data_IF_288434765148
#
_entry.id   IF_288434765148
#
_cell.length_a   1.000
_cell.length_b   1.000
_cell.length_c   1.000
_cell.angle_alpha   90.00
_cell.angle_beta   90.00
_cell.angle_gamma   90.00
#
_symmetry.space_group_name_H-M   'P 1'
#
loop_
_entity.id
_entity.type
_entity.pdbx_description
1 polymer ?
#
# COMPACT_ATOMS: atom_id res chain seq x y z
N UNK A 1 19.06 22.26 13.76
CA UNK A 1 20.18 21.92 13.44
C UNK A 1 20.88 20.28 13.19
N UNK A 2 21.06 19.59 14.21
CA UNK A 2 20.46 18.40 14.44
C UNK A 2 20.18 17.21 14.07
N UNK A 3 18.68 17.53 13.64
CA UNK A 3 17.74 16.46 13.37
C UNK A 3 17.96 17.01 11.50
N UNK A 4 18.01 17.88 11.15
CA UNK A 4 17.98 18.11 9.79
C UNK A 4 19.32 17.24 8.70
N UNK A 5 20.51 17.22 9.59
CA UNK A 5 21.31 16.31 9.32
C UNK A 5 21.09 14.85 9.13
N UNK A 6 20.59 14.49 9.93
CA UNK A 6 20.13 13.16 10.36
C UNK A 6 19.06 12.70 9.26
N UNK A 7 17.80 13.43 8.90
CA UNK A 7 16.78 13.24 8.00
C UNK A 7 18.04 12.79 6.94
N UNK A 8 18.63 14.10 6.27
CA UNK A 8 19.95 14.10 4.98
C UNK A 8 20.50 12.79 4.91
N UNK A 9 21.17 12.23 6.09
CA UNK A 9 21.85 11.48 5.89
C UNK A 9 21.07 9.93 5.47
N UNK A 10 20.06 9.85 6.24
CA UNK A 10 18.67 8.95 5.66
C UNK A 10 18.73 8.61 4.46
N UNK A 11 18.05 10.02 3.70
CA UNK A 11 17.72 10.06 2.77
C UNK A 11 18.94 9.39 1.61
N UNK A 12 19.82 10.07 1.94
CA UNK A 12 21.15 9.31 0.83
C UNK A 12 21.55 7.74 0.99
N UNK A 13 21.06 7.17 2.17
CA UNK A 13 21.29 5.87 2.81
C UNK A 13 19.94 5.01 1.73
N UNK A 14 18.62 5.98 2.34
CA UNK A 14 18.18 5.20 0.97
C UNK A 14 17.71 5.06 -0.58
N UNK A 15 18.43 6.15 -1.28
CA UNK A 15 18.56 6.41 -2.55
C UNK A 15 19.89 5.52 -3.03
N UNK A 16 20.82 5.15 -2.00
CA UNK A 16 22.15 4.01 -2.00
C UNK A 16 21.48 2.63 -1.87
N UNK A 17 20.57 2.31 -1.04
CA UNK A 17 19.24 1.03 -1.02
C UNK A 17 18.75 0.62 -2.30
N UNK A 18 18.12 2.31 -2.98
CA UNK A 18 17.52 1.85 -4.14
C UNK A 18 18.09 1.23 -5.21
N UNK A 19 18.99 2.24 -4.98
CA UNK A 19 20.20 1.65 -6.29
C UNK A 19 20.54 0.35 -6.53
N UNK A 20 21.56 -0.25 -4.87
CA UNK A 20 21.21 -1.50 -4.82
C UNK A 20 20.31 -2.58 -4.65
N UNK A 21 19.19 -2.15 -4.92
CA UNK A 21 18.12 -3.35 -5.18
C UNK A 21 18.14 -3.42 -6.61
N UNK A 22 18.17 -1.96 -7.38
CA UNK A 22 18.20 -2.13 -9.32
C UNK A 22 19.29 -2.82 -9.61
N UNK A 23 20.54 -3.09 -8.62
CA UNK A 23 21.64 -4.42 -9.11
C UNK A 23 20.90 -5.37 -8.68
N UNK A 24 20.67 -6.20 -7.80
CA UNK A 24 20.16 -7.25 -7.43
C UNK A 24 18.90 -7.44 -8.34
N UNK A 25 17.87 -6.90 -9.01
CA UNK A 25 17.08 -7.39 -9.81
C UNK A 25 17.32 -7.43 -10.77
N UNK A 26 18.70 -6.25 -11.67
CA UNK A 26 19.44 -7.14 -12.58
C UNK A 26 20.03 -8.83 -12.67
N UNK A 27 20.61 -8.87 -11.20
CA UNK A 27 21.41 -10.53 -10.99
C UNK A 27 20.39 -11.32 -10.83
N UNK A 28 19.36 -10.77 -10.64
CA UNK A 28 18.04 -12.42 -10.71
C UNK A 28 17.37 -12.40 -11.71
N UNK A 29 17.31 -11.24 -12.88
CA UNK A 29 16.89 -11.34 -14.40
C UNK A 29 17.98 -12.59 -14.97
N UNK A 30 19.39 -12.32 -14.65
CA UNK A 30 20.25 -12.98 -15.44
C UNK A 30 20.32 -14.26 -15.24
N UNK A 31 20.09 -14.57 -14.07
CA UNK A 31 20.58 -15.92 -12.91
C UNK A 31 19.37 -16.67 -14.07
N UNK A 32 17.91 -16.07 -13.76
CA UNK A 32 16.37 -16.75 -14.64
C UNK A 32 16.81 -17.05 -16.03
N UNK A 33 17.53 -15.71 -17.12
CA UNK A 33 17.79 -16.37 -18.41
C UNK A 33 18.21 -17.75 -18.18
N UNK A 34 20.08 -17.56 -17.11
CA UNK A 34 21.12 -18.58 -17.29
C UNK A 34 20.66 -19.81 -17.19
N UNK A 35 19.12 -20.12 -16.32
CA UNK A 35 18.64 -21.45 -15.97
C UNK A 35 17.59 -21.74 -16.87
N UNK A 36 16.94 -20.89 -18.07
CA UNK A 36 16.19 -21.01 -18.79
C UNK A 36 17.23 -21.63 -20.21
N UNK A 37 18.06 -20.87 -20.34
CA UNK A 37 19.15 -21.19 -21.83
C UNK A 37 19.58 -22.66 -21.21
N UNK A 38 20.03 -23.02 -19.78
CA UNK A 38 20.49 -24.34 -19.94
C UNK A 38 19.70 -25.53 -20.28
N UNK A 39 18.00 -24.80 -19.56
CA UNK A 39 16.89 -26.00 -19.37
C UNK A 39 16.67 -26.69 -21.01
N UNK A 40 16.76 -25.40 -21.90
CA UNK A 40 16.52 -25.68 -23.35
C UNK A 40 17.78 -26.31 -24.08
N UNK A 41 19.14 -26.05 -23.73
CA UNK A 41 20.20 -27.17 -24.19
C UNK A 41 20.22 -28.58 -24.11
N UNK A 42 19.63 -28.56 -22.45
CA UNK A 42 19.38 -30.02 -21.94
C UNK A 42 18.00 -30.83 -22.73
N UNK A 43 16.76 -29.98 -22.62
CA UNK A 43 15.42 -30.07 -23.29
C UNK A 43 15.94 -30.94 -24.96
N UNK A 44 17.37 -30.10 -25.54
CA UNK A 44 17.48 -30.38 -27.21
C UNK A 44 18.62 -31.59 -27.10
N UNK A 45 19.99 -31.70 -26.18
CA UNK A 45 20.20 -33.25 -26.17
C UNK A 45 19.76 -33.86 -25.89
N UNK A 46 18.52 -34.21 -24.63
CA UNK A 46 18.16 -35.66 -24.91
C UNK A 46 16.91 -36.20 -26.06
N UNK A 47 16.61 -35.08 -26.68
CA UNK A 47 16.01 -35.44 -28.08
C UNK A 47 16.79 -35.51 -29.02
N UNK A 48 18.17 -35.26 -29.06
CA UNK A 48 19.16 -35.48 -30.24
C UNK A 48 19.66 -37.08 -29.94
N UNK A 49 20.17 -37.15 -28.74
CA UNK A 49 20.73 -38.58 -27.99
C UNK A 49 19.94 -40.19 -28.60
N UNK A 50 18.68 -39.78 -29.21
CA UNK A 50 17.87 -40.48 -29.06
C UNK A 50 18.35 -41.14 -30.97
N UNK A 51 18.78 -40.09 -31.48
CA UNK A 51 18.86 -40.51 -33.26
C UNK A 51 20.36 -39.96 -33.73
N UNK A 52 21.13 -40.50 -32.69
CA UNK A 52 22.71 -40.77 -33.52
C UNK A 52 23.32 -41.82 -32.77
N UNK A 53 23.82 -42.74 -33.85
CA UNK A 53 24.50 -43.56 -33.85
C UNK A 53 26.30 -43.69 -34.04
N UNK A 54 27.04 -43.79 -33.02
CA UNK A 54 28.52 -43.35 -32.62
C UNK A 54 28.59 -43.07 -31.42
N UNK A 55 30.08 -43.45 -31.12
CA UNK A 55 30.67 -43.66 -29.84
C UNK A 55 31.05 -41.85 -29.24
N UNK A 56 31.32 -41.74 -30.30
CA UNK A 56 32.36 -40.22 -30.57
C UNK A 56 31.09 -38.92 -30.20
N UNK A 57 30.22 -38.57 -30.83
CA UNK A 57 29.11 -38.01 -30.56
C UNK A 57 28.27 -38.42 -29.35
N UNK A 58 28.63 -39.69 -28.47
CA UNK A 58 28.09 -39.49 -27.32
C UNK A 58 28.56 -39.35 -26.25
N UNK A 59 30.26 -38.94 -26.29
CA UNK A 59 30.82 -38.28 -25.82
C UNK A 59 30.94 -36.79 -25.78
N UNK A 60 30.45 -35.97 -26.91
CA UNK A 60 30.10 -34.95 -26.94
C UNK A 60 28.83 -34.32 -26.14
N UNK A 61 27.51 -35.53 -26.22
CA UNK A 61 26.36 -35.07 -25.46
C UNK A 61 26.78 -35.22 -23.98
N UNK A 62 27.07 -35.76 -23.99
CA UNK A 62 27.35 -35.98 -22.22
C UNK A 62 28.38 -34.65 -22.23
N UNK A 63 29.74 -34.66 -22.33
CA UNK A 63 30.31 -33.42 -21.88
C UNK A 63 29.35 -31.92 -21.85
N UNK A 64 28.50 -32.12 -22.89
CA UNK A 64 27.84 -30.61 -22.98
C UNK A 64 26.72 -30.65 -22.17
N UNK A 65 25.73 -31.99 -21.93
CA UNK A 65 25.18 -32.39 -20.59
C UNK A 65 25.11 -31.93 -19.37
N UNK A 66 26.72 -32.44 -19.17
CA UNK A 66 27.81 -31.98 -17.95
C UNK A 66 27.81 -29.99 -17.77
N UNK A 67 28.16 -29.81 -19.05
CA UNK A 67 28.37 -28.12 -18.78
C UNK A 67 27.15 -27.70 -18.58
N UNK A 68 25.82 -28.02 -19.07
CA UNK A 68 24.14 -27.52 -18.71
C UNK A 68 24.14 -27.85 -17.60
N UNK A 69 24.38 -29.00 -16.67
CA UNK A 69 23.92 -29.03 -15.62
C UNK A 69 24.57 -28.07 -14.97
N UNK A 70 25.94 -27.50 -14.59
CA UNK A 70 26.62 -26.42 -14.46
C UNK A 70 26.34 -25.32 -14.13
N UNK A 71 26.30 -24.75 -15.27
CA UNK A 71 24.87 -23.36 -15.69
C UNK A 71 23.81 -23.34 -15.19
N UNK A 72 22.88 -24.68 -14.97
CA UNK A 72 21.77 -24.75 -14.22
C UNK A 72 22.16 -24.15 -12.46
N UNK A 73 22.90 -25.09 -12.09
CA UNK A 73 23.66 -24.80 -10.84
C UNK A 73 23.59 -23.26 -10.79
N UNK A 74 24.42 -22.40 -11.32
CA UNK A 74 25.06 -21.27 -11.42
C UNK A 74 24.05 -20.27 -11.54
N UNK A 75 22.94 -20.77 -12.21
CA UNK A 75 21.87 -20.03 -12.47
C UNK A 75 21.08 -19.88 -10.70
N UNK A 76 20.26 -20.99 -10.68
CA UNK A 76 20.10 -21.06 -9.78
C UNK A 76 20.48 -20.45 -8.00
N UNK A 77 22.10 -20.60 -8.15
CA UNK A 77 22.56 -19.97 -6.92
C UNK A 77 22.39 -18.23 -7.49
N UNK A 78 22.50 -17.73 -8.42
CA UNK A 78 22.46 -16.22 -8.66
C UNK A 78 20.49 -15.87 -8.50
N UNK A 79 19.90 -16.82 -8.32
CA UNK A 79 18.71 -16.38 -8.57
C UNK A 79 18.27 -16.33 -6.66
N UNK A 80 19.00 -17.44 -5.91
CA UNK A 80 19.06 -17.54 -4.88
C UNK A 80 19.32 -16.26 -4.28
N UNK A 81 20.65 -16.09 -4.50
CA UNK A 81 21.79 -14.88 -3.77
C UNK A 81 20.94 -13.64 -4.07
N UNK A 82 20.38 -13.33 -5.48
CA UNK A 82 19.80 -12.15 -5.80
C UNK A 82 17.85 -12.10 -4.83
N UNK A 83 17.37 -12.63 -4.87
CA UNK A 83 16.68 -12.91 -3.69
C UNK A 83 16.65 -12.51 -2.50
N UNK A 84 17.87 -13.16 -1.38
CA UNK A 84 18.04 -13.12 -0.57
C UNK A 84 18.48 -11.72 -0.31
N UNK A 85 18.97 -10.71 -0.65
CA UNK A 85 19.79 -9.87 -0.84
C UNK A 85 18.78 -8.89 -0.96
N UNK A 86 17.99 -8.47 -1.71
CA UNK A 86 16.58 -8.11 -1.88
C UNK A 86 15.43 -8.25 -0.87
N UNK A 87 15.56 -9.16 -0.18
CA UNK A 87 14.76 -9.29 1.00
C UNK A 87 15.70 -8.39 2.47
N UNK A 88 16.68 -8.32 2.25
CA UNK A 88 18.01 -7.78 2.83
C UNK A 88 17.37 -6.16 2.98
N UNK A 89 17.79 -5.98 1.51
CA UNK A 89 17.74 -4.24 1.21
C UNK A 89 15.93 -4.04 1.64
N UNK A 90 15.01 -4.46 0.99
CA UNK A 90 13.78 -4.18 1.50
C UNK A 90 13.62 -3.99 2.82
N UNK A 91 13.71 -5.24 3.79
CA UNK A 91 13.71 -4.63 5.24
C UNK A 91 14.39 -3.71 6.02
N UNK A 92 15.33 -3.17 5.64
CA UNK A 92 16.07 -2.05 5.86
C UNK A 92 15.85 -0.47 5.39
N UNK A 93 15.06 -0.82 4.17
CA UNK A 93 14.28 0.39 3.41
C UNK A 93 13.03 0.50 4.64
N UNK A 94 12.39 -0.61 5.00
CA UNK A 94 11.06 -0.52 5.93
C UNK A 94 11.19 -0.07 7.16
N UNK A 95 12.93 -0.22 7.69
CA UNK A 95 13.28 0.04 8.96
C UNK A 95 13.47 1.75 8.93
N UNK A 96 14.12 1.99 7.46
CA UNK A 96 14.32 3.36 7.48
C UNK A 96 13.54 4.51 7.52
N UNK A 97 12.11 3.76 6.58
CA UNK A 97 10.78 4.37 5.97
C UNK A 97 10.25 4.33 7.45
N UNK A 98 10.51 3.74 8.68
CA UNK A 98 9.42 3.52 9.70
C UNK A 98 10.39 4.55 10.51
N UNK A 99 11.03 4.88 10.64
CA UNK A 99 11.37 5.91 11.69
C UNK A 99 11.32 7.10 11.07
N UNK A 100 11.69 7.51 9.69
CA UNK A 100 11.33 8.74 9.18
C UNK A 100 10.02 8.92 8.11
N UNK A 101 9.54 9.94 8.65
CA UNK A 101 8.30 10.52 8.51
C UNK A 101 7.95 11.35 7.15
N UNK A 102 9.42 11.92 6.88
CA UNK A 102 9.43 12.46 5.60
C UNK A 102 9.61 11.75 4.19
N UNK A 103 10.59 10.63 4.57
CA UNK A 103 11.10 9.54 3.63
C UNK A 103 9.76 8.71 3.46
N UNK A 104 8.91 8.26 4.30
CA UNK A 104 7.44 7.78 4.22
C UNK A 104 6.96 8.32 3.04
N UNK A 105 6.43 9.48 3.55
CA UNK A 105 5.37 10.15 2.57
C UNK A 105 5.56 10.13 1.32
N UNK A 106 7.24 10.58 1.08
CA UNK A 106 7.38 10.27 -0.76
C UNK A 106 7.47 8.92 -0.90
N UNK A 107 7.26 8.12 -0.36
CA UNK A 107 7.40 6.21 -1.17
C UNK A 107 5.86 6.06 -0.67
N UNK A 108 4.88 6.31 0.23
CA UNK A 108 4.02 5.84 0.30
C UNK A 108 2.62 5.25 -1.03
N UNK A 109 2.84 6.18 -1.77
CA UNK A 109 2.34 5.66 -3.26
C UNK A 109 2.52 4.11 -4.24
N UNK A 110 4.02 3.94 -3.72
CA UNK A 110 4.81 2.89 -4.63
C UNK A 110 4.46 1.37 -4.06
N UNK A 111 4.81 1.95 -2.51
CA UNK A 111 4.51 0.26 -1.49
C UNK A 111 2.97 -0.52 -1.42
N UNK A 112 1.58 0.62 -1.72
CA UNK A 112 0.17 0.19 -1.57
C UNK A 112 -0.12 -0.29 -2.96
N UNK A 113 0.59 -0.10 -4.01
CA UNK A 113 0.38 -0.86 -5.29
C UNK A 113 1.06 -2.42 -4.99
N UNK A 114 2.09 -2.43 -4.98
CA UNK A 114 3.11 -4.13 -4.68
C UNK A 114 2.19 -5.28 -3.93
N UNK A 115 1.74 -4.38 -2.47
CA UNK A 115 1.06 -5.38 -1.89
C UNK A 115 -0.42 -5.57 -1.64
N UNK A 116 -0.98 -5.52 -2.97
CA UNK A 116 -2.63 -6.03 -3.67
C UNK A 116 -2.35 -6.75 -4.34
N UNK A 117 -1.43 -7.40 -5.27
CA UNK A 117 -1.84 -8.01 -5.96
C UNK A 117 -1.46 -9.85 -5.83
N UNK A 118 -0.60 -9.79 -4.23
CA UNK A 118 0.08 -11.18 -4.47
C UNK A 118 -1.19 -12.80 -3.39
N UNK A 119 -2.21 -12.03 -2.83
CA UNK A 119 -3.30 -12.68 -2.48
C UNK A 119 -4.98 -12.18 -2.73
N UNK A 120 -5.76 -12.91 -3.69
CA UNK A 120 -6.84 -12.48 -3.89
C UNK A 120 -7.83 -12.46 -2.79
N UNK A 121 -7.83 -11.53 -2.46
CA UNK A 121 -9.33 -11.27 -1.39
C UNK A 121 -9.39 -9.24 -1.17
N UNK A 122 -10.64 -9.44 -1.30
CA UNK A 122 -11.50 -8.23 -0.39
C UNK A 122 -10.78 -6.86 -1.37
N UNK A 123 -11.67 -6.53 -2.12
CA UNK A 123 -11.78 -4.85 -2.49
C UNK A 123 -12.24 -4.07 -1.26
N UNK A 124 -11.61 -3.74 -0.24
CA UNK A 124 -11.86 -2.77 1.36
C UNK A 124 -12.64 -1.36 0.18
N UNK A 125 -13.46 -1.55 0.44
CA UNK A 125 -14.23 -0.36 0.25
C UNK A 125 -14.39 0.49 2.00
N UNK A 126 -13.39 0.39 2.68
CA UNK A 126 -13.16 0.97 3.70
C UNK A 126 -13.10 2.37 3.46
N UNK A 127 -13.43 3.47 3.84
CA UNK A 127 -13.82 5.01 3.31
C UNK A 127 -13.83 5.75 4.64
N UNK A 128 -13.08 7.09 4.18
CA UNK A 128 -12.69 8.25 5.25
C UNK A 128 -13.38 9.65 4.43
N UNK A 129 -14.58 9.78 4.73
CA UNK A 129 -14.60 10.98 4.16
C UNK A 129 -14.57 12.42 5.01
N UNK A 130 -14.12 13.21 4.79
CA UNK A 130 -13.46 14.38 5.14
C UNK A 130 -14.53 15.67 4.77
N UNK A 131 -15.30 16.48 5.99
CA UNK A 131 -15.65 17.83 5.58
C UNK A 131 -14.83 19.21 6.60
N UNK A 132 -14.95 19.87 5.84
CA UNK A 132 -13.92 21.30 6.53
C UNK A 132 -14.50 22.82 5.79
N UNK A 133 -15.67 22.66 5.28
CA UNK A 133 -16.38 23.71 4.26
C UNK A 133 -18.07 23.84 5.38
N UNK A 134 -19.09 24.57 4.30
CA UNK A 134 -20.07 25.33 4.39
C UNK A 134 -21.07 24.45 4.29
N UNK A 135 -22.43 25.00 4.29
CA UNK A 135 -23.92 24.23 3.71
C UNK A 135 -24.02 23.50 2.49
N UNK A 136 -23.65 23.72 1.79
CA UNK A 136 -23.31 23.67 -0.03
C UNK A 136 -22.38 22.48 0.11
N UNK A 137 -21.16 22.29 0.48
CA UNK A 137 -20.77 21.37 0.56
C UNK A 137 -20.74 20.03 1.34
N UNK A 138 -21.73 20.21 2.54
CA UNK A 138 -22.17 19.17 3.26
C UNK A 138 -23.31 18.88 2.90
N UNK A 139 -24.44 19.24 1.87
CA UNK A 139 -25.24 18.48 1.28
C UNK A 139 -24.88 17.55 0.02
N UNK A 140 -23.21 18.08 -0.50
CA UNK A 140 -23.22 17.08 -1.24
C UNK A 140 -22.37 15.81 -0.72
N UNK A 141 -21.93 16.27 0.04
CA UNK A 141 -21.04 15.31 1.64
C UNK A 141 -21.90 14.30 1.80
N UNK A 142 -23.62 14.30 2.33
CA UNK A 142 -24.42 13.45 2.38
C UNK A 142 -24.98 13.13 1.50
N UNK A 143 -25.00 13.58 0.21
CA UNK A 143 -25.44 12.26 -1.13
C UNK A 143 -24.73 11.91 -1.97
N UNK A 144 -23.49 12.38 -1.59
CA UNK A 144 -22.15 11.22 -1.50
C UNK A 144 -22.24 9.90 -0.94
N UNK A 145 -22.87 10.27 0.34
CA UNK A 145 -22.45 9.30 1.30
C UNK A 145 -23.61 8.24 0.95
N UNK A 146 -24.70 8.64 0.82
CA UNK A 146 -25.92 8.14 0.70
C UNK A 146 -25.64 7.11 -0.67
N UNK A 147 -25.27 7.79 -2.02
CA UNK A 147 -25.21 6.70 -2.99
C UNK A 147 -23.98 6.03 -2.83
N UNK A 148 -22.87 5.99 -1.99
CA UNK A 148 -21.64 5.19 -1.53
C UNK A 148 -22.26 3.56 -1.10
N UNK A 149 -23.02 4.05 0.05
CA UNK A 149 -23.85 3.13 0.56
C UNK A 149 -24.99 2.28 -0.21
N UNK A 150 -25.66 2.97 -0.81
CA UNK A 150 -26.57 2.15 -1.98
C UNK A 150 -25.78 1.42 -2.92
N UNK A 151 -24.73 2.03 -3.38
CA UNK A 151 -23.92 1.36 -3.92
C UNK A 151 -23.27 -0.17 -3.73
N UNK A 152 -22.83 0.35 -2.14
CA UNK A 152 -23.07 -0.97 -1.83
C UNK A 152 -23.47 -1.93 -0.77
N UNK A 153 -24.73 -2.09 -0.93
CA UNK A 153 -26.21 -3.06 -0.51
C UNK A 153 -25.68 -4.45 -0.70
N UNK A 154 -25.69 -4.71 0.36
CA UNK A 154 -24.99 -6.36 1.18
C UNK A 154 -23.77 -6.13 1.02
N UNK A 155 -23.00 -5.34 1.06
CA UNK A 155 -21.28 -5.56 1.05
C UNK A 155 -20.81 -5.45 2.71
N UNK A 156 -19.75 -5.84 3.00
CA UNK A 156 -19.08 -5.75 4.50
C UNK A 156 -18.19 -4.44 4.38
N UNK A 157 -18.08 -3.30 4.93
CA UNK A 157 -17.32 -1.83 4.69
C UNK A 157 -17.44 -1.33 6.07
N UNK A 158 -16.60 -0.78 6.29
CA UNK A 158 -16.77 0.69 7.42
C UNK A 158 -16.43 1.98 6.96
N UNK A 159 -16.83 2.98 7.31
CA UNK A 159 -17.11 4.50 6.77
C UNK A 159 -17.17 5.38 8.12
N UNK A 160 -15.93 6.49 8.01
CA UNK A 160 -15.68 7.37 8.48
C UNK A 160 -16.09 8.66 8.23
N UNK A 161 -16.68 9.53 8.97
CA UNK A 161 -16.93 11.19 8.28
C UNK A 161 -16.22 11.77 9.67
N UNK A 162 -14.93 12.61 9.19
CA UNK A 162 -14.32 13.19 9.88
C UNK A 162 -14.28 14.26 9.36
N UNK A 163 -15.23 15.27 10.68
CA UNK A 163 -15.43 17.26 10.47
C UNK A 163 -14.16 17.55 11.39
N UNK A 164 -13.64 18.88 10.34
CA UNK A 164 -12.64 19.68 11.10
C UNK A 164 -13.45 21.09 10.51
N UNK A 165 -12.06 22.08 11.26
CA UNK A 165 -12.22 23.30 10.41
C UNK A 165 -13.60 23.58 10.76
N UNK A 166 -14.14 24.52 9.91
CA UNK A 166 -15.60 25.59 10.05
C UNK A 166 -16.77 24.71 9.80
N UNK A 167 -16.70 23.38 9.64
CA UNK A 167 -17.56 22.30 9.07
C UNK A 167 -18.04 21.84 10.63
N UNK A 168 -17.53 22.09 11.34
CA UNK A 168 -18.01 21.31 12.77
C UNK A 168 -19.32 22.13 13.31
N UNK A 169 -19.58 23.33 12.66
CA UNK A 169 -20.67 24.56 12.78
C UNK A 169 -21.96 23.97 12.73
N UNK A 170 -22.21 22.51 11.48
CA UNK A 170 -23.44 22.16 11.16
C UNK A 170 -23.50 20.64 11.55
N UNK A 171 -23.18 20.44 12.77
CA UNK A 171 -22.98 19.01 13.71
C UNK A 171 -23.96 19.51 15.18
N UNK A 172 -24.76 20.55 15.11
CA UNK A 172 -25.92 20.69 15.70
C UNK A 172 -26.89 19.93 16.10
N UNK A 173 -27.44 19.31 17.01
CA UNK A 173 -28.53 18.38 17.30
C UNK A 173 -29.83 19.53 16.89
N UNK A 174 -29.99 20.71 16.93
CA UNK A 174 -30.79 21.41 15.77
C UNK A 174 -30.73 21.85 14.31
N UNK A 175 -29.49 21.36 14.04
CA UNK A 175 -29.51 21.58 12.87
C UNK A 175 -30.42 20.66 11.67
N UNK A 176 -30.35 21.27 10.39
CA UNK A 176 -31.10 20.87 9.21
C UNK A 176 -30.81 19.29 8.87
N UNK A 177 -29.25 19.48 8.70
CA UNK A 177 -28.77 18.18 8.53
C UNK A 177 -28.83 16.88 9.56
N UNK A 178 -29.06 17.23 10.82
CA UNK A 178 -28.68 16.38 11.93
C UNK A 178 -29.89 15.03 11.39
N UNK A 179 -31.14 14.66 11.08
CA UNK A 179 -31.76 14.16 11.18
C UNK A 179 -31.26 12.67 9.52
N UNK A 180 -30.38 13.81 8.10
CA UNK A 180 -30.17 12.81 7.83
C UNK A 180 -28.59 11.95 7.97
N UNK A 181 -27.87 12.88 9.21
CA UNK A 181 -26.34 12.13 9.36
C UNK A 181 -26.92 11.09 10.43
N UNK A 182 -27.90 11.14 11.12
CA UNK A 182 -28.39 10.13 12.12
C UNK A 182 -28.85 9.20 11.52
N UNK A 183 -29.60 9.65 10.25
CA UNK A 183 -29.43 8.04 9.65
C UNK A 183 -28.81 7.27 9.11
N UNK A 184 -27.88 8.18 8.13
CA UNK A 184 -26.40 7.27 7.76
C UNK A 184 -25.61 6.69 9.20
N UNK A 185 -25.84 7.29 9.99
CA UNK A 185 -25.17 6.53 11.22
C UNK A 185 -25.66 5.83 11.62
N UNK A 186 -26.94 5.52 11.77
CA UNK A 186 -27.52 4.02 11.72
C UNK A 186 -27.31 3.25 10.53
N UNK A 187 -27.45 3.24 9.96
CA UNK A 187 -26.86 2.47 8.61
C UNK A 187 -25.44 2.13 8.60
N UNK A 188 -24.39 2.66 9.70
CA UNK A 188 -23.05 1.91 10.24
C UNK A 188 -22.26 3.47 9.98
N UNK A 189 -22.21 4.30 9.28
CA UNK A 189 -21.44 5.45 9.12
C UNK A 189 -20.90 6.04 11.10
N UNK A 190 -19.60 6.57 11.31
CA UNK A 190 -19.12 6.58 11.93
C UNK A 190 -18.56 8.22 11.66
N UNK A 191 -19.22 9.14 12.54
CA UNK A 191 -19.28 10.53 12.44
C UNK A 191 -18.41 11.09 13.43
N UNK A 192 -16.54 11.72 13.37
CA UNK A 192 -16.06 11.89 13.96
C UNK A 192 -15.61 13.02 13.70
N UNK A 193 -15.54 14.15 15.14
CA UNK A 193 -15.23 15.48 15.26
C UNK A 193 -14.30 15.67 16.46
N UNK A 194 -13.19 16.96 15.40
CA UNK A 194 -12.26 17.54 15.51
C UNK A 194 -12.53 18.30 17.62
N UNK A 195 -11.94 17.65 18.40
CA UNK A 195 -11.85 18.17 19.72
C UNK A 195 -11.62 20.17 19.25
N UNK A 196 -9.98 20.13 18.44
CA UNK A 196 -9.53 21.13 18.29
C UNK A 196 -10.34 22.03 17.66
N UNK A 197 -10.99 22.01 16.70
CA UNK A 197 -11.55 22.59 16.31
C UNK A 197 -12.81 23.00 16.88
N UNK A 198 -13.44 22.21 17.75
CA UNK A 198 -14.34 22.72 18.55
C UNK A 198 -14.53 23.52 19.69
N UNK A 199 -12.73 23.58 20.51
CA UNK A 199 -12.22 24.55 21.24
C UNK A 199 -12.14 26.03 20.32
N UNK A 200 -11.68 26.02 19.25
CA UNK A 200 -11.67 27.33 18.05
C UNK A 200 -12.77 27.84 18.36
N UNK A 201 -13.98 26.90 17.89
CA UNK A 201 -15.23 27.89 17.73
C UNK A 201 -15.97 27.57 18.69
N UNK A 202 -15.55 26.99 20.03
CA UNK A 202 -16.04 27.33 20.77
C UNK A 202 -17.76 26.23 21.74
N UNK A 203 -17.33 25.30 20.89
CA UNK A 203 -18.69 24.46 20.45
C UNK A 203 -18.18 23.44 21.85
N UNK A 204 -19.43 22.96 22.81
CA UNK A 204 -19.76 22.19 23.75
C UNK A 204 -20.06 20.85 23.30
N UNK A 205 -20.01 19.81 24.45
CA UNK A 205 -20.16 18.72 23.79
C UNK A 205 -21.30 18.58 23.76
N UNK A 206 -22.23 18.57 24.70
CA UNK A 206 -23.72 18.84 24.72
C UNK A 206 -24.22 19.29 23.55
N UNK A 207 -24.03 19.81 22.88
CA UNK A 207 -24.92 20.94 21.72
C UNK A 207 -24.54 20.14 20.05
N UNK A 208 -23.63 18.89 20.24
CA UNK A 208 -23.59 18.20 18.99
C UNK A 208 -24.32 17.30 19.05
N UNK A 209 -24.52 16.38 17.44
CA UNK A 209 -25.43 15.20 17.60
C UNK A 209 -24.95 14.27 18.40
N UNK A 210 -26.18 13.42 19.01
CA UNK A 210 -25.61 12.33 20.22
C UNK A 210 -24.83 11.43 19.40
N UNK A 211 -25.23 11.01 17.94
CA UNK A 211 -24.51 9.99 17.58
C UNK A 211 -22.91 10.61 17.18
N UNK A 212 -22.56 11.65 17.26
CA UNK A 212 -20.99 12.25 16.76
C UNK A 212 -19.78 11.72 18.24
N UNK A 213 -19.25 11.35 17.47
CA UNK A 213 -17.83 11.11 18.72
C UNK A 213 -16.47 11.93 18.34
N UNK A 214 -16.13 12.58 19.87
CA UNK A 214 -15.11 13.34 19.62
C UNK A 214 -13.84 12.66 19.79
N UNK A 215 -13.01 13.00 18.43
CA UNK A 215 -11.55 13.24 18.29
C UNK A 215 -10.18 13.85 18.81
N UNK A 216 -9.71 13.57 19.68
CA UNK A 216 -8.86 14.56 19.89
C UNK A 216 -8.12 15.16 18.87
N UNK A 217 -8.20 14.80 17.83
CA UNK A 217 -7.59 15.68 16.59
C UNK A 217 -8.21 15.35 15.08
N UNK A 218 -9.02 16.05 14.24
CA UNK A 218 -9.49 15.29 13.22
C UNK A 218 -8.39 15.05 11.82
N UNK A 219 -7.84 16.04 11.76
CA UNK A 219 -6.41 16.06 11.19
C UNK A 219 -5.61 14.67 11.73
N UNK A 220 -4.97 13.89 12.37
CA UNK A 220 -4.38 13.11 12.85
C UNK A 220 -5.29 11.55 12.50
N UNK A 221 -6.33 11.69 12.84
CA UNK A 221 -7.39 10.82 12.56
C UNK A 221 -8.06 10.34 11.48
N UNK A 222 -7.55 11.34 10.69
CA UNK A 222 -7.79 11.23 8.58
C UNK A 222 -6.55 10.26 8.70
N UNK A 223 -5.08 10.98 8.94
CA UNK A 223 -4.18 10.08 8.69
C UNK A 223 -4.03 8.86 9.14
N UNK A 224 -4.66 8.63 10.18
CA UNK A 224 -4.43 6.78 10.96
C UNK A 224 -5.69 6.31 10.17
N UNK A 225 -6.86 6.42 10.00
CA UNK A 225 -7.69 5.91 8.91
C UNK A 225 -6.95 5.94 7.87
N UNK A 226 -6.02 6.71 7.08
CA UNK A 226 -5.31 6.71 5.84
C UNK A 226 -4.36 5.11 5.76
N UNK A 227 -3.78 5.14 6.94
CA UNK A 227 -2.35 4.19 7.15
C UNK A 227 -3.18 2.98 7.59
N UNK A 228 -4.38 3.07 8.08
CA UNK A 228 -5.30 1.53 8.40
C UNK A 228 -5.30 1.39 6.79
N UNK A 229 -5.48 1.97 5.80
CA UNK A 229 -5.63 1.46 4.35
C UNK A 229 -7.08 2.13 3.80
N UNK A 230 -7.73 2.82 4.64
CA UNK A 230 -9.24 3.61 4.52
C UNK A 230 -8.79 4.49 2.87
N UNK A 231 -9.75 4.52 1.95
CA UNK A 231 -9.78 5.51 0.75
C UNK A 231 -10.25 6.59 1.51
N UNK A 232 -9.20 8.02 0.98
CA UNK A 232 -9.77 9.27 1.70
C UNK A 232 -10.61 9.94 0.68
N UNK A 233 -11.81 10.66 0.96
CA UNK A 233 -12.65 11.19 0.14
C UNK A 233 -12.44 12.63 0.23
N UNK A 234 -12.86 13.53 -0.34
CA UNK A 234 -12.99 14.86 -0.18
C UNK A 234 -13.99 15.04 -1.45
N UNK A 235 -15.64 15.19 -0.74
CA UNK A 235 -16.60 15.79 -1.14
C UNK A 235 -16.29 17.65 -1.86
#
# INVERSE_FOLDING_TARGET
MSDEKISQTDFQKLMLLLSEKRTAHTTLRSGIALSAFSMTIISFIIVMTSKIDGTFNQIIFIALGLGSVVMLILGIYFIRRGFTRMRFHDALINQILYVNHEASSLFYHTRKRNNLDATGASMHYDTVFHFDKGTTELEITISNIENYYESLSGKKFNSYLVINGPGIKFLGKEDPHAPMLTELANLGLQIKVCQNAMHHFQIQPDWLLPVAQIVPAGLLEIIDLQRKGFAYIKP
#
